data_IF_558764447881
#
_entry.id   IF_558764447881
#
_cell.length_a   1.000
_cell.length_b   1.000
_cell.length_c   1.000
_cell.angle_alpha   90.00
_cell.angle_beta   90.00
_cell.angle_gamma   90.00
#
_symmetry.space_group_name_H-M   'P 1'
#
loop_
_entity.id
_entity.type
_entity.pdbx_description
1 polymer ?
#
# COMPACT_ATOMS: atom_id res chain seq x y z
N UNK A 1 15.75 6.19 1.68
CA UNK A 1 14.38 6.72 1.89
C UNK A 1 13.62 5.38 3.26
N UNK A 2 13.65 6.46 4.07
CA UNK A 2 13.13 5.56 5.41
C UNK A 2 11.84 4.32 5.10
N UNK A 3 11.83 3.23 5.70
CA UNK A 3 10.81 2.21 4.96
C UNK A 3 9.62 2.50 5.74
N UNK A 4 9.64 3.48 6.64
CA UNK A 4 8.56 3.72 7.82
C UNK A 4 7.17 3.49 7.61
N UNK A 5 7.19 4.21 6.17
CA UNK A 5 5.95 4.24 5.31
C UNK A 5 5.24 3.12 4.47
N UNK A 6 5.75 2.02 5.15
CA UNK A 6 5.46 0.97 4.12
C UNK A 6 4.43 0.17 4.45
N UNK A 7 3.66 -0.96 4.06
CA UNK A 7 2.51 -2.34 3.83
C UNK A 7 3.02 -3.16 3.14
N UNK A 8 2.98 -4.76 3.66
CA UNK A 8 2.92 -5.69 3.20
C UNK A 8 1.82 -6.16 2.90
N UNK A 9 0.77 -6.61 1.91
CA UNK A 9 -0.09 -7.21 1.40
C UNK A 9 0.14 -8.83 0.85
N UNK A 10 -0.75 -9.31 1.07
CA UNK A 10 -0.65 -11.03 0.73
C UNK A 10 -1.75 -11.35 -0.21
N UNK A 11 -1.53 -10.87 -1.11
CA UNK A 11 -2.68 -11.01 -2.52
C UNK A 11 -1.98 -11.03 -4.04
N UNK A 12 -2.66 -11.22 -4.61
CA UNK A 12 -2.16 -11.76 -6.36
C UNK A 12 -3.16 -11.30 -7.39
N UNK A 13 -3.17 -11.35 -8.66
CA UNK A 13 -3.87 -11.08 -9.82
C UNK A 13 -4.85 -9.42 -9.65
N UNK A 14 -5.97 -10.23 -9.98
CA UNK A 14 -7.16 -8.60 -10.13
C UNK A 14 -6.91 -8.01 -8.47
N UNK A 15 -6.85 -8.84 -7.37
CA UNK A 15 -6.94 -7.81 -6.11
C UNK A 15 -5.67 -7.38 -5.93
N UNK A 16 -4.58 -7.64 -6.31
CA UNK A 16 -3.42 -6.90 -5.94
C UNK A 16 -3.56 -5.47 -6.94
N UNK A 17 -4.05 -5.55 -8.37
CA UNK A 17 -4.13 -4.53 -9.19
C UNK A 17 -5.01 -3.72 -9.02
N UNK A 18 -6.34 -4.29 -7.91
CA UNK A 18 -7.23 -3.18 -7.41
C UNK A 18 -6.54 -2.19 -6.60
N UNK A 19 -5.63 -3.03 -5.54
CA UNK A 19 -5.12 -2.29 -4.25
C UNK A 19 -3.74 -1.23 -5.35
N UNK A 20 -3.59 -1.94 -6.39
CA UNK A 20 -2.41 -0.26 -7.19
C UNK A 20 -3.25 0.60 -7.37
N UNK A 21 -4.52 0.45 -7.51
CA UNK A 21 -5.61 1.69 -8.49
C UNK A 21 -5.53 2.84 -7.15
N UNK A 22 -5.62 1.70 -5.79
CA UNK A 22 -6.12 2.84 -4.66
C UNK A 22 -5.09 3.55 -3.97
N UNK A 23 -3.82 2.67 -4.17
CA UNK A 23 -2.80 3.36 -3.85
C UNK A 23 -2.05 4.77 -4.59
N UNK A 24 -2.41 4.17 -5.79
CA UNK A 24 -2.76 5.55 -6.62
C UNK A 24 -3.29 6.46 -6.53
N UNK A 25 -4.06 6.29 -5.99
CA UNK A 25 -5.13 7.32 -5.69
C UNK A 25 -4.74 7.85 -4.42
N UNK A 26 -4.87 7.25 -3.43
CA UNK A 26 -4.46 7.84 -2.16
C UNK A 26 -3.19 9.26 -2.68
N UNK A 27 -2.07 8.53 -3.25
CA UNK A 27 -0.92 9.16 -3.32
C UNK A 27 -1.22 10.79 -3.90
N UNK A 28 -2.06 10.52 -5.21
CA UNK A 28 -2.51 11.66 -6.01
C UNK A 28 -3.20 12.63 -5.59
N UNK A 29 -3.84 12.35 -4.30
CA UNK A 29 -4.81 13.10 -3.74
C UNK A 29 -4.11 13.65 -2.49
N UNK A 30 -3.22 13.00 -2.29
CA UNK A 30 -2.53 13.62 -1.32
C UNK A 30 -1.25 14.52 -1.51
N UNK A 31 -1.19 14.79 -3.08
CA UNK A 31 0.00 14.99 -3.99
C UNK A 31 1.68 14.35 -3.01
N UNK A 32 1.54 13.10 -3.11
CA UNK A 32 2.65 12.28 -2.58
C UNK A 32 3.09 11.12 -3.81
N UNK A 33 4.28 10.66 -3.77
CA UNK A 33 4.61 9.36 -4.75
C UNK A 33 4.55 8.30 -3.73
N UNK A 34 4.15 7.28 -4.16
CA UNK A 34 4.32 5.85 -4.03
C UNK A 34 5.02 4.79 -4.86
N UNK A 35 5.15 3.95 -4.16
CA UNK A 35 6.29 2.65 -4.90
C UNK A 35 5.83 1.47 -4.20
N UNK A 36 6.46 0.66 -5.42
CA UNK A 36 6.33 -1.20 -4.90
C UNK A 36 7.77 -1.70 -4.48
N UNK A 37 8.19 -2.25 -3.69
CA UNK A 37 9.25 -3.00 -3.32
C UNK A 37 8.52 -4.26 -3.24
N UNK A 38 9.86 -5.48 -4.03
CA UNK A 38 9.22 -6.60 -3.44
C UNK A 38 10.10 -6.75 -2.23
N UNK A 39 9.12 -7.92 -1.20
CA UNK A 39 9.06 -7.82 0.22
C UNK A 39 9.61 -9.73 -0.27
N UNK A 40 9.75 -10.69 0.46
CA UNK A 40 10.35 -11.76 0.59
C UNK A 40 9.39 -12.59 0.56
N UNK A 41 7.82 -11.56 1.33
CA UNK A 41 6.44 -12.48 1.25
C UNK A 41 5.47 -11.44 0.79
N UNK A 42 5.30 -11.81 0.08
CA UNK A 42 3.80 -10.58 -0.76
C UNK A 42 4.26 -9.37 -1.46
N UNK A 43 3.68 -8.24 -1.82
CA UNK A 43 3.90 -7.29 -2.20
C UNK A 43 4.15 -5.87 -1.40
N UNK A 44 5.22 -5.10 -1.00
CA UNK A 44 4.91 -3.97 0.06
C UNK A 44 4.67 -3.05 -0.74
N UNK A 45 3.75 -2.15 -0.78
CA UNK A 45 3.20 -0.81 -0.76
C UNK A 45 4.01 0.64 0.11
N UNK A 46 5.12 1.51 -0.64
CA UNK A 46 5.46 2.15 0.18
C UNK A 46 4.74 3.29 -0.09
N UNK A 47 4.57 4.44 0.56
CA UNK A 47 3.98 5.84 0.57
C UNK A 47 5.12 6.94 0.97
N UNK A 48 5.37 8.25 0.62
CA UNK A 48 6.20 9.02 1.42
C UNK A 48 5.68 9.43 2.51
N UNK A 49 4.26 9.73 3.24
CA UNK A 49 3.67 10.09 4.35
C UNK A 49 3.21 8.70 5.29
N UNK A 50 2.95 9.06 6.24
CA UNK A 50 2.67 8.30 7.06
C UNK A 50 1.31 7.67 7.25
N UNK A 51 0.36 9.24 6.71
CA UNK A 51 -1.21 9.50 6.93
C UNK A 51 -1.45 8.57 5.43
N UNK A 52 -1.29 8.44 4.12
CA UNK A 52 -0.87 8.26 3.21
C UNK A 52 -1.24 6.39 3.61
N UNK A 53 -0.08 5.86 3.86
CA UNK A 53 0.07 4.57 4.50
C UNK A 53 -1.45 4.57 5.42
N UNK A 54 -1.63 5.29 6.16
CA UNK A 54 -2.59 4.65 7.41
C UNK A 54 -4.31 4.31 6.34
N UNK A 55 -4.27 5.41 5.11
CA UNK A 55 -5.40 5.37 4.44
C UNK A 55 -5.44 4.27 4.01
N UNK A 56 -4.43 3.94 3.28
CA UNK A 56 -3.87 2.46 2.62
C UNK A 56 -4.37 1.37 3.27
N UNK A 57 -4.20 1.77 4.82
CA UNK A 57 -4.58 0.27 5.40
C UNK A 57 -5.88 0.11 5.78
N UNK A 58 -6.62 1.37 5.84
CA UNK A 58 -8.38 0.82 6.15
C UNK A 58 -8.70 0.73 4.73
N UNK A 59 -8.05 1.10 3.88
CA UNK A 59 -8.58 0.52 2.40
C UNK A 59 -8.50 -1.07 2.27
N UNK A 60 -6.97 -1.58 2.50
CA UNK A 60 -7.14 -3.15 3.07
C UNK A 60 -7.91 -3.73 3.38
N UNK A 61 -8.16 -3.11 4.89
CA UNK A 61 -9.22 -3.57 5.95
C UNK A 61 -10.59 -3.70 5.20
N UNK A 62 -10.79 -2.60 4.10
CA UNK A 62 -12.22 -2.98 3.48
C UNK A 62 -12.41 -3.79 2.70
N UNK A 63 -11.08 -4.10 1.63
CA UNK A 63 -11.37 -4.93 0.93
C UNK A 63 -11.29 -6.05 1.66
N UNK A 64 -10.71 -6.78 2.86
CA UNK A 64 -10.89 -7.94 3.83
C UNK A 64 -9.37 -8.18 2.93
N UNK A 65 -8.50 -7.56 2.84
CA UNK A 65 -7.02 -7.69 2.95
C UNK A 65 -5.95 -7.67 3.94
N UNK A 66 -5.45 -8.79 3.94
CA UNK A 66 -4.84 -8.40 5.64
C UNK A 66 -3.40 -7.66 5.27
N UNK A 67 -3.07 -6.71 5.45
CA UNK A 67 -2.06 -5.51 5.43
C UNK A 67 -1.33 -5.63 6.51
N UNK A 68 0.16 -5.67 6.73
CA UNK A 68 0.77 -5.56 7.88
C UNK A 68 2.27 -4.67 7.38
N UNK A 69 2.93 -4.57 8.95
CA UNK A 69 3.53 -3.25 8.51
C UNK A 69 5.21 -3.55 7.77
N UNK A 70 6.02 -2.96 6.99
CA UNK A 70 6.57 -3.56 5.87
C UNK A 70 8.15 -2.62 5.99
#
# INVERSE_FOLDING_TARGET
MTKENCLIVHVAGRKLDLLRGEASRIARDSKIDWWIDRADVGTRFCFEDAKAKETFALTCDNFGVPCRDG
#
